data_IF_892814430596
#
_entry.id   IF_892814430596
#
_cell.length_a   1.000
_cell.length_b   1.000
_cell.length_c   1.000
_cell.angle_alpha   90.00
_cell.angle_beta   90.00
_cell.angle_gamma   90.00
#
_symmetry.space_group_name_H-M   'P 1'
#
loop_
_entity.id
_entity.type
_entity.pdbx_description
1 polymer ?
#
# COMPACT_ATOMS: atom_id res chain seq x y z
N UNK A 1 11.07 -24.05 -28.77
CA UNK A 1 10.63 -23.16 -27.95
C UNK A 1 11.66 -22.02 -27.83
N UNK A 2 10.74 -21.07 -27.96
CA UNK A 2 11.49 -19.93 -28.65
C UNK A 2 12.14 -18.91 -26.64
N UNK A 3 13.53 -19.30 -26.21
CA UNK A 3 13.81 -18.44 -25.75
C UNK A 3 13.24 -17.45 -24.99
N UNK A 4 13.47 -16.34 -26.08
CA UNK A 4 12.59 -15.32 -25.95
C UNK A 4 11.24 -14.80 -25.48
N UNK A 5 10.15 -16.21 -25.67
CA UNK A 5 9.07 -16.00 -25.40
C UNK A 5 8.82 -16.35 -23.93
N UNK A 6 9.98 -17.33 -23.73
CA UNK A 6 9.95 -18.08 -22.25
C UNK A 6 10.44 -16.40 -20.99
N UNK A 7 11.05 -16.10 -21.62
CA UNK A 7 11.53 -14.41 -20.42
C UNK A 7 10.69 -13.72 -20.46
N UNK A 8 9.75 -13.44 -21.47
CA UNK A 8 8.87 -12.21 -21.64
C UNK A 8 7.43 -12.93 -21.03
N UNK A 9 7.53 -14.40 -20.88
CA UNK A 9 6.21 -14.69 -19.94
C UNK A 9 6.56 -14.77 -18.32
N UNK A 10 7.93 -15.13 -18.49
CA UNK A 10 7.77 -15.19 -16.57
C UNK A 10 8.07 -13.68 -16.55
N UNK A 11 9.02 -12.84 -17.01
CA UNK A 11 8.66 -11.64 -16.43
C UNK A 11 7.83 -10.80 -16.69
N UNK A 12 6.47 -11.20 -17.10
CA UNK A 12 5.21 -10.85 -17.52
C UNK A 12 4.25 -11.33 -16.04
N UNK A 13 4.93 -12.93 -15.89
CA UNK A 13 4.01 -13.45 -14.44
C UNK A 13 5.01 -12.68 -13.12
N UNK A 14 5.75 -12.07 -13.42
CA UNK A 14 6.65 -12.02 -11.99
C UNK A 14 6.44 -10.23 -11.40
N UNK A 15 6.11 -9.93 -13.15
CA UNK A 15 6.05 -8.41 -12.77
C UNK A 15 5.05 -7.97 -12.36
N UNK A 16 3.85 -8.80 -12.47
CA UNK A 16 2.41 -8.51 -12.07
C UNK A 16 2.55 -9.24 -10.65
N UNK A 17 2.91 -9.93 -10.13
CA UNK A 17 2.71 -10.80 -8.90
C UNK A 17 3.51 -9.79 -8.12
N UNK A 18 4.42 -8.87 -7.95
CA UNK A 18 5.01 -8.26 -6.83
C UNK A 18 4.47 -7.08 -6.60
N UNK A 19 3.61 -6.22 -7.57
CA UNK A 19 2.78 -5.01 -6.74
C UNK A 19 1.71 -5.47 -6.15
N UNK A 20 1.07 -6.75 -6.34
CA UNK A 20 0.21 -7.77 -5.61
C UNK A 20 0.70 -7.56 -4.42
N UNK A 21 1.70 -8.48 -4.52
CA UNK A 21 2.14 -8.72 -2.76
C UNK A 21 2.60 -7.36 -1.93
N UNK A 22 3.23 -6.19 -2.62
CA UNK A 22 3.81 -5.20 -1.98
C UNK A 22 2.56 -4.55 -1.25
N UNK A 23 1.82 -4.28 -2.16
CA UNK A 23 0.11 -3.20 -1.82
C UNK A 23 -0.13 -3.83 -0.67
N UNK A 24 -0.30 -5.65 -0.98
CA UNK A 24 -1.43 -6.60 0.04
C UNK A 24 -0.41 -6.40 1.43
N UNK A 25 1.33 -6.26 1.47
CA UNK A 25 1.59 -6.09 2.49
C UNK A 25 1.92 -4.79 3.28
N UNK A 26 2.03 -3.52 2.95
CA UNK A 26 1.64 -2.22 3.19
C UNK A 26 0.55 -2.40 3.43
N UNK A 27 -1.03 -3.06 2.98
CA UNK A 27 -2.42 -3.05 3.60
C UNK A 27 -2.29 -3.42 4.95
N UNK A 28 -1.99 -4.46 5.26
CA UNK A 28 -1.75 -5.66 6.31
C UNK A 28 -0.84 -5.07 7.56
N UNK A 29 0.17 -4.30 6.94
CA UNK A 29 0.75 -3.78 7.93
C UNK A 29 0.29 -2.62 8.26
N UNK A 30 -0.21 -2.15 7.73
CA UNK A 30 -1.06 -0.94 8.30
C UNK A 30 -2.64 -1.07 9.13
N UNK A 31 -2.89 -2.20 8.73
CA UNK A 31 -4.24 -2.70 9.34
C UNK A 31 -4.57 -2.78 11.06
N UNK A 32 -3.31 -3.60 11.24
CA UNK A 32 -3.38 -4.07 12.59
C UNK A 32 -3.07 -2.29 13.72
N UNK A 33 -2.13 -1.64 13.55
CA UNK A 33 -1.64 -0.59 14.12
C UNK A 33 -2.88 0.13 14.10
N UNK A 34 -3.51 0.37 12.84
CA UNK A 34 -4.78 1.44 12.47
C UNK A 34 -6.23 1.19 13.17
N UNK A 35 -5.71 -0.47 14.05
CA UNK A 35 -7.53 -0.58 14.51
C UNK A 35 -6.93 -0.28 15.78
N UNK A 36 -6.05 -0.45 16.40
CA UNK A 36 -5.34 -0.45 17.81
C UNK A 36 -5.25 0.98 17.96
N UNK A 37 -4.68 1.51 17.29
CA UNK A 37 -4.39 3.01 17.75
C UNK A 37 -5.97 4.10 17.58
N UNK A 38 -6.87 3.63 17.06
CA UNK A 38 -8.45 3.77 16.49
C UNK A 38 -9.55 3.58 17.68
N UNK A 39 -9.49 2.40 17.32
CA UNK A 39 -11.04 1.47 18.01
C UNK A 39 -10.27 1.02 18.63
N UNK A 40 -9.63 0.78 18.85
CA UNK A 40 -8.29 -0.11 20.12
C UNK A 40 -8.28 1.20 21.34
N UNK A 41 -7.90 2.38 21.16
CA UNK A 41 -7.98 2.79 22.00
C UNK A 41 -8.94 3.54 22.56
N UNK A 42 -10.23 3.43 21.99
CA UNK A 42 -11.40 3.76 22.51
C UNK A 42 -12.26 2.77 22.99
N UNK A 43 -12.19 1.36 22.73
CA UNK A 43 -12.25 -0.06 23.64
C UNK A 43 -12.05 0.44 25.05
N UNK A 44 -10.38 0.69 25.39
CA UNK A 44 -9.70 0.98 26.57
C UNK A 44 -9.86 1.86 27.33
N UNK A 45 -10.58 2.59 26.93
CA UNK A 45 -10.47 3.74 27.45
C UNK A 45 -9.87 4.72 27.63
N UNK A 46 -8.22 4.27 26.90
CA UNK A 46 -7.27 5.17 27.27
C UNK A 46 -7.08 6.47 25.94
N UNK A 47 -8.24 6.79 25.10
CA UNK A 47 -8.37 8.12 24.22
C UNK A 47 -9.03 9.30 24.84
N UNK A 48 -9.85 8.61 25.94
CA UNK A 48 -10.07 9.89 26.94
C UNK A 48 -8.42 11.03 27.60
N UNK A 49 -8.08 10.16 28.28
CA UNK A 49 -6.33 10.05 28.82
C UNK A 49 -5.65 10.94 27.86
N UNK A 50 -5.55 10.55 26.50
CA UNK A 50 -4.82 11.22 25.04
C UNK A 50 -5.60 12.69 25.07
N UNK A 51 -6.81 12.44 25.13
CA UNK A 51 -7.65 13.86 24.78
C UNK A 51 -7.36 15.07 25.87
N UNK A 52 -7.10 14.70 26.90
CA UNK A 52 -6.73 15.40 28.00
C UNK A 52 -5.43 16.26 27.98
N UNK A 53 -4.22 15.68 27.35
CA UNK A 53 -3.11 16.46 26.94
C UNK A 53 -3.66 17.52 25.97
N UNK A 54 -2.32 18.90 26.28
CA UNK A 54 -2.34 20.39 25.36
C UNK A 54 -2.59 19.78 23.99
N UNK A 55 -2.03 18.28 23.12
CA UNK A 55 -1.90 18.34 21.70
C UNK A 55 -3.52 18.48 21.33
N UNK A 56 -3.98 19.09 20.09
CA UNK A 56 -4.30 19.13 19.23
C UNK A 56 -4.69 18.27 18.99
N UNK A 57 -6.20 18.05 18.39
CA UNK A 57 -6.87 16.72 17.50
C UNK A 57 -6.31 16.27 16.16
N UNK A 58 -6.04 17.19 15.98
CA UNK A 58 -4.99 17.50 14.27
C UNK A 58 -3.49 17.00 14.75
N UNK A 59 -2.88 16.91 15.43
CA UNK A 59 -1.55 16.82 15.90
C UNK A 59 -1.46 15.26 16.42
N UNK A 60 -3.08 15.06 17.27
CA UNK A 60 -3.23 13.52 17.62
C UNK A 60 -3.09 12.36 16.28
N UNK A 61 -3.90 13.08 15.12
CA UNK A 61 -4.69 11.98 14.49
C UNK A 61 -2.62 11.82 13.07
N UNK A 62 -2.16 13.31 13.27
CA UNK A 62 -0.93 13.02 12.36
C UNK A 62 0.25 12.37 12.83
N UNK A 63 -0.08 12.09 14.34
CA UNK A 63 1.27 11.14 14.71
C UNK A 63 0.68 9.71 14.80
N UNK A 64 -1.30 9.46 14.98
CA UNK A 64 -1.49 8.12 14.39
C UNK A 64 -0.67 7.48 12.95
N UNK A 65 -1.15 8.70 12.39
CA UNK A 65 -1.21 8.13 11.14
C UNK A 65 0.58 8.22 10.50
N UNK A 66 1.00 8.92 10.79
CA UNK A 66 2.30 8.64 10.84
C UNK A 66 2.95 7.21 11.29
N UNK A 67 2.27 6.70 12.64
CA UNK A 67 3.02 5.43 12.83
C UNK A 67 2.52 4.26 12.07
N UNK A 68 1.22 4.85 11.66
CA UNK A 68 0.73 3.09 10.74
C UNK A 68 1.15 3.02 9.60
N UNK A 69 1.36 4.68 8.87
CA UNK A 69 1.92 4.44 7.58
C UNK A 69 3.57 4.05 7.28
N UNK A 70 4.09 3.80 8.32
CA UNK A 70 5.21 3.69 8.97
C UNK A 70 5.65 2.25 8.89
N UNK A 71 4.97 1.27 9.51
CA UNK A 71 4.30 0.22 10.34
C UNK A 71 4.13 -0.29 9.01
N UNK A 72 3.17 0.07 7.71
CA UNK A 72 2.66 -0.24 6.82
C UNK A 72 4.46 -0.48 5.44
N UNK A 73 4.56 0.67 5.66
CA UNK A 73 6.57 1.06 5.33
C UNK A 73 7.34 0.07 5.17
N UNK A 74 7.17 -0.45 6.51
CA UNK A 74 8.24 -1.50 6.95
C UNK A 74 7.60 -2.63 6.30
N UNK A 75 6.02 -2.94 6.66
CA UNK A 75 5.65 -4.53 6.08
C UNK A 75 6.29 -4.66 4.92
N UNK A 76 5.60 -3.44 3.85
CA UNK A 76 6.11 -3.28 2.28
C UNK A 76 7.74 -4.28 2.24
N UNK A 77 8.38 -2.84 3.08
CA UNK A 77 10.13 -3.26 2.72
C UNK A 77 10.35 -4.96 3.24
N UNK A 78 10.10 -5.25 3.94
CA UNK A 78 10.55 -6.58 4.71
C UNK A 78 10.21 -7.52 3.34
N UNK A 79 8.51 -7.62 2.77
CA UNK A 79 7.83 -8.35 1.85
C UNK A 79 8.85 -8.15 0.51
N UNK A 80 9.59 -6.89 0.29
CA UNK A 80 10.42 -7.06 -1.20
C UNK A 80 11.53 -7.24 -0.42
N UNK A 81 12.37 -7.54 0.66
CA UNK A 81 13.49 -8.52 1.14
C UNK A 81 13.30 -9.33 1.08
N UNK A 82 11.75 -9.78 1.26
CA UNK A 82 11.46 -11.52 1.31
C UNK A 82 11.43 -12.07 -0.01
N UNK A 83 11.45 -11.50 -0.80
CA UNK A 83 10.87 -11.94 -1.50
C UNK A 83 12.15 -12.32 -2.46
N UNK A 84 13.12 -10.88 -2.35
CA UNK A 84 14.14 -11.17 -3.15
C UNK A 84 15.31 -12.11 -2.73
N UNK A 85 15.16 -12.25 -1.12
CA UNK A 85 15.75 -13.45 -0.23
C UNK A 85 15.36 -15.09 -0.95
N UNK A 86 14.56 -15.24 -1.05
CA UNK A 86 13.81 -16.06 -1.24
C UNK A 86 14.61 -16.94 -2.85
N UNK A 87 14.81 -15.61 -3.94
CA UNK A 87 15.63 -16.50 -4.89
C UNK A 87 16.71 -16.45 -4.61
N UNK A 88 17.64 -16.54 -3.70
CA UNK A 88 19.10 -16.88 -3.14
C UNK A 88 18.79 -18.82 -2.34
N UNK A 89 18.06 -19.18 -2.30
CA UNK A 89 17.44 -20.43 -1.63
C UNK A 89 16.84 -21.40 -2.68
N UNK A 90 16.32 -20.88 -3.71
CA UNK A 90 16.05 -21.82 -4.99
C UNK A 90 17.26 -22.42 -5.80
N UNK A 91 17.98 -23.82 -5.55
CA UNK A 91 18.77 -23.86 -6.18
C UNK A 91 18.54 -24.71 -7.71
N UNK A 92 17.01 -24.80 -7.86
CA UNK A 92 16.40 -25.42 -8.76
C UNK A 92 16.14 -24.29 -10.34
N UNK A 93 16.44 -22.38 -9.97
CA UNK A 93 16.17 -21.48 -10.86
C UNK A 93 17.05 -21.52 -11.82
N UNK A 94 17.09 -21.87 -13.13
CA UNK A 94 18.16 -21.85 -14.45
C UNK A 94 18.61 -21.08 -14.33
N UNK A 95 20.09 -20.98 -14.39
CA UNK A 95 21.06 -19.85 -13.95
C UNK A 95 20.24 -18.31 -15.13
N UNK A 96 20.26 -19.04 -16.42
CA UNK A 96 19.64 -17.62 -17.12
C UNK A 96 18.17 -16.98 -16.50
N UNK A 97 17.31 -17.44 -15.68
CA UNK A 97 16.39 -16.74 -14.81
C UNK A 97 16.88 -16.32 -14.26
N UNK A 98 18.09 -16.49 -13.32
CA UNK A 98 18.56 -15.95 -12.08
C UNK A 98 19.29 -14.46 -12.93
N UNK A 99 19.70 -14.85 -13.81
CA UNK A 99 20.58 -13.73 -14.33
C UNK A 99 19.22 -12.04 -14.53
N UNK A 100 18.45 -12.98 -15.28
CA UNK A 100 17.60 -12.14 -15.27
C UNK A 100 16.59 -10.88 -14.39
N UNK A 101 17.10 -11.77 -13.51
CA UNK A 101 16.03 -11.35 -11.81
C UNK A 101 16.99 -10.62 -11.49
N UNK A 102 18.50 -10.51 -11.73
CA UNK A 102 19.36 -9.67 -11.06
C UNK A 102 19.47 -8.40 -11.85
N UNK A 103 19.30 -8.19 -13.70
CA UNK A 103 19.28 -7.33 -14.38
C UNK A 103 17.90 -6.62 -13.57
N UNK A 104 16.95 -7.29 -13.18
CA UNK A 104 15.84 -6.44 -12.73
C UNK A 104 15.92 -5.47 -11.86
N UNK A 105 16.83 -6.42 -10.63
CA UNK A 105 17.40 -6.00 -9.34
C UNK A 105 18.31 -4.24 -9.79
N UNK A 106 18.21 -3.18 -10.72
CA UNK A 106 18.72 -2.16 -10.66
C UNK A 106 18.68 -1.13 -9.63
N UNK A 107 19.26 -0.60 -8.75
CA UNK A 107 19.22 0.88 -8.26
C UNK A 107 18.01 1.30 -8.01
N UNK A 108 18.11 1.90 -9.53
CA UNK A 108 16.94 3.30 -9.79
C UNK A 108 15.77 2.29 -9.37
N UNK A 109 15.29 0.59 -10.42
CA UNK A 109 14.26 0.52 -9.82
C UNK A 109 13.54 -0.06 -8.25
N UNK A 110 14.83 -0.34 -7.80
CA UNK A 110 14.33 -0.23 -6.27
C UNK A 110 14.08 0.78 -5.70
N UNK A 111 14.69 2.06 -6.26
CA UNK A 111 14.55 3.59 -5.53
C UNK A 111 12.97 4.08 -6.09
N UNK A 112 12.96 3.69 -7.07
CA UNK A 112 11.41 4.03 -8.02
C UNK A 112 10.68 3.20 -6.97
N UNK A 113 10.60 1.96 -7.30
CA UNK A 113 9.78 1.31 -5.89
C UNK A 113 9.28 1.43 -4.30
N UNK A 114 10.73 1.90 -4.02
CA UNK A 114 10.31 2.30 -2.60
C UNK A 114 9.26 3.94 -2.59
N UNK A 115 9.73 4.55 -3.44
CA UNK A 115 9.46 6.06 -3.55
C UNK A 115 7.83 6.19 -3.72
N UNK A 116 7.55 4.68 -4.43
CA UNK A 116 5.92 4.85 -4.78
C UNK A 116 5.40 4.31 -3.73
N UNK A 117 6.07 3.37 -2.75
CA UNK A 117 5.64 2.91 -1.35
C UNK A 117 5.17 4.02 -0.28
N UNK A 118 5.83 5.38 -0.70
CA UNK A 118 5.69 6.14 0.35
C UNK A 118 4.06 6.70 0.46
N UNK A 119 3.32 6.85 -0.92
CA UNK A 119 2.23 7.93 -0.82
C UNK A 119 1.06 6.81 -0.41
N UNK A 120 1.38 4.50 -1.18
CA UNK A 120 0.04 3.95 -1.21
C UNK A 120 0.13 3.78 0.50
N UNK A 121 1.66 4.18 1.61
CA UNK A 121 1.53 3.56 3.21
C UNK A 121 0.52 5.23 3.50
N UNK A 122 0.53 6.38 2.75
CA UNK A 122 -0.16 7.32 3.33
C UNK A 122 -1.51 7.07 2.89
N UNK A 123 -1.82 7.08 2.23
CA UNK A 123 -3.22 6.42 1.58
C UNK A 123 -3.41 5.38 2.13
N UNK A 124 -3.23 4.09 2.19
CA UNK A 124 -3.98 2.99 3.36
C UNK A 124 -3.97 3.71 4.61
N UNK A 125 -3.14 4.47 5.31
CA UNK A 125 -3.22 4.61 7.03
C UNK A 125 -4.07 5.34 6.72
N UNK A 126 -3.86 6.65 6.11
CA UNK A 126 -5.20 7.25 6.04
C UNK A 126 -7.13 6.94 6.03
N UNK A 127 -6.71 5.91 5.24
CA UNK A 127 -8.27 5.24 5.24
C UNK A 127 -8.86 4.01 6.15
N UNK A 128 -7.86 3.34 6.70
CA UNK A 128 -7.53 2.41 7.71
C UNK A 128 -8.00 3.35 9.01
N UNK A 129 -7.53 4.18 9.03
CA UNK A 129 -7.66 4.85 10.41
C UNK A 129 -8.86 6.17 10.34
N UNK A 130 -9.06 6.14 8.94
CA UNK A 130 -10.99 6.87 9.47
C UNK A 130 -11.90 6.15 9.65
N UNK A 131 -11.74 4.70 9.01
CA UNK A 131 -12.83 3.55 9.29
C UNK A 131 -12.61 2.97 10.96
N UNK A 132 -11.33 3.17 11.31
CA UNK A 132 -10.75 2.66 13.01
C UNK A 132 -11.96 3.87 13.76
N UNK A 133 -11.23 5.20 13.91
CA UNK A 133 -12.38 6.39 13.99
C UNK A 133 -13.32 6.09 14.23
N UNK A 134 -14.22 5.83 13.01
CA UNK A 134 -15.58 5.17 13.08
C UNK A 134 -16.30 4.55 13.96
N UNK A 135 -15.33 2.93 14.01
CA UNK A 135 -15.65 1.96 14.84
C UNK A 135 -16.10 1.95 16.22
N UNK A 136 -16.55 1.10 16.92
CA UNK A 136 -16.74 1.62 18.41
C UNK A 136 -15.76 0.57 18.89
N UNK A 137 -15.44 -0.52 18.14
CA UNK A 137 -14.60 -1.58 19.09
C UNK A 137 -13.76 -2.18 18.40
N UNK A 138 -12.54 -2.88 18.53
CA UNK A 138 -11.58 -3.84 17.80
C UNK A 138 -11.87 -4.59 16.42
N UNK A 139 -13.33 -5.40 17.10
CA UNK A 139 -14.26 -5.89 16.53
C UNK A 139 -14.39 -5.89 15.43
N UNK A 140 -15.49 -4.56 15.64
CA UNK A 140 -15.98 -3.85 14.48
C UNK A 140 -15.32 -2.78 13.31
N UNK A 141 -14.17 -2.49 14.02
CA UNK A 141 -13.14 -1.90 13.02
C UNK A 141 -12.67 -3.27 12.09
N UNK A 142 -12.12 -4.42 12.66
CA UNK A 142 -11.84 -5.69 11.80
C UNK A 142 -13.10 -6.04 10.92
N UNK A 143 -13.84 -6.00 11.29
CA UNK A 143 -15.44 -6.83 10.36
C UNK A 143 -15.31 -5.68 9.14
N UNK A 144 -15.22 -4.37 9.32
CA UNK A 144 -15.25 -3.19 8.46
C UNK A 144 -14.14 -3.35 7.23
N UNK A 145 -12.77 -3.62 7.85
CA UNK A 145 -11.98 -3.33 6.72
C UNK A 145 -11.03 -4.57 6.48
N UNK A 146 -12.43 -5.91 6.49
CA UNK A 146 -12.35 -7.43 6.21
C UNK A 146 -12.27 -7.13 4.92
N UNK A 147 -13.75 -7.02 4.42
CA UNK A 147 -13.97 -6.63 3.09
C UNK A 147 -13.39 -5.54 2.22
N UNK A 148 -12.72 -4.68 2.27
CA UNK A 148 -11.66 -3.97 1.86
C UNK A 148 -10.60 -4.48 1.00
N UNK A 149 -9.94 -5.84 1.55
CA UNK A 149 -8.97 -6.82 1.19
C UNK A 149 -9.65 -6.66 -0.47
N UNK A 150 -10.48 -7.12 -0.89
CA UNK A 150 -11.73 -7.56 -2.23
C UNK A 150 -11.09 -6.23 -2.96
N UNK A 151 -11.85 -4.50 -2.07
CA UNK A 151 -11.26 -3.74 -2.86
C UNK A 151 -10.26 -3.01 -3.22
N UNK A 152 -9.35 -3.32 -2.59
CA UNK A 152 -8.12 -3.67 -3.17
C UNK A 152 -7.65 -4.40 -4.07
N UNK A 153 -7.86 -6.02 -4.04
CA UNK A 153 -7.27 -6.76 -4.59
C UNK A 153 -7.93 -6.53 -6.08
N UNK A 154 -9.26 -6.65 -6.15
CA UNK A 154 -9.70 -6.36 -7.67
C UNK A 154 -8.90 -5.43 -8.46
N UNK A 155 -8.86 -4.15 -8.32
CA UNK A 155 -8.23 -3.10 -9.24
C UNK A 155 -6.56 -3.81 -9.32
N UNK A 156 -6.13 -4.22 -8.64
CA UNK A 156 -4.36 -5.22 -8.84
C UNK A 156 -4.53 -6.08 -9.79
N UNK A 157 -5.84 -6.96 -9.79
CA UNK A 157 -5.93 -8.04 -10.73
C UNK A 157 -5.97 -7.58 -11.83
N UNK A 158 -7.18 -6.50 -12.02
CA UNK A 158 -7.89 -5.60 -13.38
C UNK A 158 -6.21 -5.42 -14.06
N UNK A 159 -5.26 -4.73 -13.19
CA UNK A 159 -4.41 -4.45 -13.78
C UNK A 159 -3.37 -5.13 -14.21
N UNK A 160 -3.53 -7.08 -14.38
CA UNK A 160 -2.83 -7.73 -14.67
C UNK A 160 -3.66 -8.33 -16.03
N UNK A 161 -4.87 -8.28 -16.50
CA UNK A 161 -5.36 -8.49 -17.48
C UNK A 161 -4.65 -7.88 -18.84
N UNK A 162 -4.83 -8.70 -19.43
CA UNK A 162 -4.65 -8.44 -21.11
C UNK A 162 -4.67 -7.52 -21.92
N UNK A 163 -3.88 -6.67 -22.47
CA UNK A 163 -4.44 -5.32 -22.70
C UNK A 163 -4.30 -3.80 -22.04
N UNK A 164 -4.49 -4.07 -20.76
CA UNK A 164 -4.00 -3.10 -19.72
C UNK A 164 -2.71 -3.06 -19.91
N UNK A 165 -2.96 -1.57 -20.15
CA UNK A 165 -1.33 -0.40 -20.58
C UNK A 165 -1.88 0.72 -20.29
N UNK A 166 -0.36 1.21 -19.47
CA UNK A 166 -0.20 2.64 -18.66
C UNK A 166 -0.48 3.61 -19.82
N UNK A 167 -1.45 4.36 -19.49
CA UNK A 167 -2.20 5.88 -20.20
C UNK A 167 -2.07 6.52 -19.30
N UNK A 168 -2.90 7.99 -19.56
CA UNK A 168 -3.34 9.15 -18.34
C UNK A 168 -4.32 9.08 -17.51
N UNK A 169 -5.43 7.68 -18.02
CA UNK A 169 -6.55 7.55 -17.43
C UNK A 169 -6.27 6.68 -16.85
N UNK A 170 -5.69 5.45 -16.63
CA UNK A 170 -5.31 4.53 -15.80
C UNK A 170 -4.32 5.24 -15.13
N UNK A 171 -2.98 6.11 -15.19
CA UNK A 171 -2.19 6.33 -14.18
C UNK A 171 -3.26 7.11 -13.03
N UNK A 172 -4.22 7.86 -13.58
CA UNK A 172 -5.13 8.83 -12.00
C UNK A 172 -5.84 7.42 -11.96
N UNK A 173 -6.22 6.75 -11.71
CA UNK A 173 -7.09 5.10 -11.21
C UNK A 173 -6.14 4.71 -10.02
N UNK A 174 -6.60 5.14 -9.07
CA UNK A 174 -5.52 4.60 -7.79
C UNK A 174 -5.94 2.99 -7.92
N UNK A 175 -4.61 2.21 -7.26
CA UNK A 175 -4.76 0.65 -7.24
C UNK A 175 -3.79 0.34 -8.45
N UNK A 176 -5.10 0.62 -9.76
CA UNK A 176 -4.82 -0.04 -11.26
C UNK A 176 -3.42 0.86 -11.36
N UNK A 177 -2.60 1.92 -11.27
CA UNK A 177 -2.01 2.84 -11.77
C UNK A 177 -0.84 1.96 -10.47
N UNK A 178 -0.88 1.54 -9.25
CA UNK A 178 0.52 0.78 -8.63
C UNK A 178 0.71 -0.28 -9.42
N UNK A 179 -0.20 -1.02 -9.72
CA UNK A 179 0.30 -2.11 -10.29
C UNK A 179 0.60 -2.46 -11.79
N UNK A 180 0.33 -0.97 -12.63
CA UNK A 180 0.62 -1.40 -14.03
C UNK A 180 2.01 -0.39 -13.81
N UNK A 181 1.83 0.54 -12.98
CA UNK A 181 2.91 1.42 -13.02
C UNK A 181 4.36 0.53 -12.50
N UNK A 182 4.37 -0.15 -11.45
CA UNK A 182 5.49 -1.50 -11.07
C UNK A 182 5.72 -2.20 -12.43
N UNK A 183 4.71 -3.00 -12.95
CA UNK A 183 4.63 -3.71 -14.23
C UNK A 183 5.81 -2.81 -14.44
N UNK A 184 5.91 -1.73 -15.33
CA UNK A 184 6.60 -0.77 -16.45
C UNK A 184 7.93 -0.71 -15.81
N UNK A 185 8.02 -0.13 -14.40
CA UNK A 185 9.30 0.03 -13.62
C UNK A 185 10.22 -1.41 -13.76
N UNK A 186 9.47 -2.44 -13.52
CA UNK A 186 10.16 -3.91 -13.69
C UNK A 186 10.55 -4.01 -14.85
N UNK A 187 9.62 -3.79 -16.57
CA UNK A 187 10.26 -3.61 -17.70
C UNK A 187 11.37 -2.76 -18.27
N UNK A 188 11.56 -1.45 -16.97
CA UNK A 188 12.60 -0.75 -17.61
C UNK A 188 11.77 0.41 -18.53
N UNK A 189 10.36 0.71 -19.05
CA UNK A 189 9.65 0.90 -19.77
C UNK A 189 9.05 2.19 -19.69
N UNK A 190 9.41 2.74 -17.86
CA UNK A 190 8.62 3.80 -17.52
C UNK A 190 8.76 5.04 -17.92
N UNK A 191 7.42 5.42 -18.47
CA UNK A 191 7.65 7.17 -18.54
C UNK A 191 7.39 7.51 -17.35
N UNK A 192 8.49 8.63 -17.25
CA UNK A 192 7.98 9.98 -16.26
C UNK A 192 6.74 10.52 -16.24
N UNK A 193 6.55 10.72 -16.95
CA UNK A 193 5.01 11.22 -17.00
C UNK A 193 4.26 10.30 -16.46
N UNK A 194 4.17 9.29 -16.51
CA UNK A 194 3.15 8.17 -15.95
C UNK A 194 3.12 8.11 -14.54
N UNK A 195 4.76 8.24 -13.96
CA UNK A 195 5.36 7.99 -13.01
C UNK A 195 4.95 9.12 -11.70
N UNK A 196 4.81 10.56 -12.32
CA UNK A 196 4.55 12.48 -11.64
C UNK A 196 2.99 11.64 -11.63
N UNK A 197 2.01 11.83 -12.49
CA UNK A 197 0.44 11.16 -12.41
C UNK A 197 -0.29 10.16 -11.59
N UNK A 198 1.34 9.11 -11.85
CA UNK A 198 0.51 8.07 -10.22
C UNK A 198 0.73 8.91 -9.18
N UNK A 199 1.59 9.47 -8.57
CA UNK A 199 2.43 9.97 -6.97
C UNK A 199 1.00 10.90 -6.94
N UNK A 200 0.66 11.98 -7.97
CA UNK A 200 -0.07 13.15 -7.87
C UNK A 200 -1.53 12.18 -7.73
N UNK A 201 -1.84 11.22 -8.14
CA UNK A 201 -3.24 10.32 -7.76
C UNK A 201 -3.10 9.98 -6.34
N UNK A 202 -1.95 9.43 -6.09
CA UNK A 202 -2.03 9.08 -4.81
C UNK A 202 -2.08 9.45 -3.79
N UNK A 203 -1.23 10.45 -3.38
CA UNK A 203 -1.30 11.58 -2.64
C UNK A 203 -2.34 12.56 -2.63
N UNK A 204 -3.36 12.80 -3.89
CA UNK A 204 -4.68 13.30 -3.55
C UNK A 204 -5.21 12.48 -3.10
N UNK A 205 -5.52 11.14 -3.45
CA UNK A 205 -6.59 10.43 -2.46
C UNK A 205 -6.19 10.03 -0.85
N UNK A 206 -4.64 9.87 -0.77
CA UNK A 206 -4.44 10.18 0.88
C UNK A 206 -4.44 11.74 1.49
N UNK A 207 -4.57 12.77 0.38
CA UNK A 207 -4.75 14.38 1.49
C UNK A 207 -6.41 14.06 1.74
N UNK A 208 -7.22 13.30 0.47
CA UNK A 208 -8.81 12.72 0.88
C UNK A 208 -8.73 12.13 2.11
N UNK A 209 -8.12 11.06 2.33
CA UNK A 209 -8.19 9.86 3.48
C UNK A 209 -8.03 10.84 4.72
N UNK A 210 -6.71 11.58 4.73
CA UNK A 210 -6.33 12.47 5.52
C UNK A 210 -7.10 13.63 6.23
N UNK A 211 -8.60 14.22 5.30
CA UNK A 211 -9.07 15.01 5.77
C UNK A 211 -10.15 14.27 6.45
N UNK A 212 -10.44 12.87 5.57
CA UNK A 212 -11.47 11.88 6.56
C UNK A 212 -11.32 11.44 7.37
N UNK A 213 -10.05 11.05 8.14
CA UNK A 213 -9.39 10.87 9.66
C UNK A 213 -9.94 12.00 10.82
N UNK A 214 -9.18 13.08 10.24
CA UNK A 214 -9.33 14.50 11.11
C UNK A 214 -10.74 14.71 11.09
N UNK A 215 -11.60 14.37 10.02
CA UNK A 215 -13.27 15.05 10.21
C UNK A 215 -13.65 13.86 11.31
N UNK A 216 -12.97 12.71 11.05
CA UNK A 216 -14.14 11.58 12.10
C UNK A 216 -13.82 11.83 13.79
N UNK A 217 -12.05 12.26 13.42
CA UNK A 217 -11.42 12.73 15.04
C UNK A 217 -11.55 14.21 15.71
N UNK A 218 -12.63 14.36 15.13
CA UNK A 218 -12.70 16.18 15.74
C UNK A 218 -14.50 15.50 15.88
N UNK A 219 -15.20 14.52 15.43
CA UNK A 219 -16.39 14.65 16.01
C UNK A 219 -16.74 13.72 16.69
N UNK A 220 -17.12 14.57 17.82
CA UNK A 220 -17.68 13.88 19.41
C UNK A 220 -18.39 13.17 19.07
N UNK A 221 -20.01 12.73 19.02
CA UNK A 221 -20.39 11.55 18.58
C UNK A 221 -19.79 10.52 18.26
N UNK A 222 -18.71 10.48 17.46
CA UNK A 222 -17.71 9.18 17.13
C UNK A 222 -16.65 9.07 18.21
N UNK A 223 -15.99 9.93 19.09
CA UNK A 223 -15.33 9.92 19.60
C UNK A 223 -15.64 8.96 21.22
N UNK A 224 -16.54 9.58 21.74
CA UNK A 224 -17.65 8.84 22.78
C UNK A 224 -18.86 8.00 22.18
N UNK A 225 -19.14 6.91 21.46
CA UNK A 225 -19.58 6.13 20.61
C UNK A 225 -19.28 4.94 21.06
N UNK A 226 -20.08 4.62 22.14
CA UNK A 226 -20.04 3.17 23.14
C UNK A 226 -20.85 2.28 22.43
#
# INVERSE_FOLDING_TARGET
VDMATAKETLGKAIGGFIPYVLVMFIFLGAMYPAIDLGAGEKERGSLETLLSSPATKFEITMGKLLVVSLTGLVSGLISVLGISSSLFFIDKIPVQIQETILELINPFMIGSIVILMIPIAIFFASMLLSISFYSRSFKEAQSLMGPLNMVIIVPLFLSLGPGMEMDHATALMPLINVGLLTKEILAGSVELIYFIETLFSLLFCAAIGIWFSVYWFKKENTIFRV
#
